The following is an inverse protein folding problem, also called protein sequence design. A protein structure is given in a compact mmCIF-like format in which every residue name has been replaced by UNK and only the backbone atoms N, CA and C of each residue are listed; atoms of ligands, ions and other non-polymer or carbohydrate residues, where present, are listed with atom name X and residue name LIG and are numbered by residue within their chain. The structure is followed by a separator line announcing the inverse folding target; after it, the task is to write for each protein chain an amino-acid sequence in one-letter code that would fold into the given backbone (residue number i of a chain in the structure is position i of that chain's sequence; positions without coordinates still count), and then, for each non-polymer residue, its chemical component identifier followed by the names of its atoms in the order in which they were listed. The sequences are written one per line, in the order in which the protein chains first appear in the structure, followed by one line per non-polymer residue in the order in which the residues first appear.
data_IF_783532184581
#
_entry.id   IF_783532184581
#
_cell.length_a   1.000
_cell.length_b   1.000
_cell.length_c   1.000
_cell.angle_alpha   90.00
_cell.angle_beta   90.00
_cell.angle_gamma   90.00
#
_symmetry.space_group_name_H-M   'P 1'
#
loop_
_entity.id
_entity.type
_entity.pdbx_description
1 polymer ?
#
# COMPACT_ATOMS: atom_id res chain seq x y z
N UNK A 1 -19.76 2.48 27.00
CA UNK A 1 -19.44 2.90 25.39
C UNK A 1 -20.81 2.85 24.65
N UNK A 2 -21.42 3.32 24.24
CA UNK A 2 -22.46 3.14 22.75
C UNK A 2 -22.67 2.70 21.99
N UNK A 3 -23.36 1.91 20.91
CA UNK A 3 -23.04 2.02 19.45
C UNK A 3 -23.12 2.82 18.95
N UNK A 4 -23.03 4.21 19.51
CA UNK A 4 -23.28 5.66 18.49
C UNK A 4 -22.23 6.20 18.94
N UNK A 5 -21.28 5.82 19.68
CA UNK A 5 -20.12 6.59 20.14
C UNK A 5 -18.90 5.44 19.22
N UNK A 6 -19.14 3.97 18.67
CA UNK A 6 -18.61 3.16 17.88
C UNK A 6 -18.85 4.17 16.31
N UNK A 7 -19.65 4.52 16.25
CA UNK A 7 -20.15 4.84 14.80
C UNK A 7 -19.83 6.25 14.55
N UNK A 8 -19.31 7.31 15.39
CA UNK A 8 -18.78 8.72 15.71
C UNK A 8 -17.17 8.54 15.45
N UNK A 9 -16.83 7.47 15.92
CA UNK A 9 -15.06 7.47 16.15
C UNK A 9 -14.81 6.92 15.15
N UNK A 10 -15.36 6.11 14.17
CA UNK A 10 -14.93 5.43 12.74
C UNK A 10 -14.95 6.64 11.78
N UNK A 11 -15.89 7.65 12.27
CA UNK A 11 -15.24 9.06 10.86
C UNK A 11 -14.34 9.48 11.39
N UNK A 12 -13.94 9.67 12.32
CA UNK A 12 -12.64 10.70 12.96
C UNK A 12 -11.11 10.60 12.48
N UNK A 13 -10.64 9.17 11.85
CA UNK A 13 -9.44 8.55 12.09
C UNK A 13 -8.97 9.02 10.14
N UNK A 14 -8.26 9.98 10.13
CA UNK A 14 -8.04 9.98 8.56
C UNK A 14 -7.72 8.53 7.97
N UNK A 15 -8.89 8.21 7.32
CA UNK A 15 -8.13 7.21 6.11
C UNK A 15 -7.79 7.28 4.94
N UNK A 16 -6.93 6.80 5.46
CA UNK A 16 -6.06 6.55 3.94
C UNK A 16 -7.11 6.42 2.97
N UNK A 17 -6.94 6.82 1.51
CA UNK A 17 -7.99 6.78 0.34
C UNK A 17 -8.36 5.18 -0.11
N UNK A 18 -8.96 4.64 1.03
CA UNK A 18 -9.02 3.20 0.33
C UNK A 18 -10.12 2.71 -0.73
N UNK A 19 -11.42 3.75 -0.46
CA UNK A 19 -11.92 3.63 -0.97
C UNK A 19 -11.36 4.09 -2.63
N UNK A 20 -10.49 5.42 -2.56
CA UNK A 20 -9.79 5.50 -4.60
C UNK A 20 -9.32 4.35 -4.49
N UNK A 21 -8.25 3.57 -3.81
CA UNK A 21 -7.58 2.55 -4.19
C UNK A 21 -8.45 1.31 -4.82
N UNK A 22 -8.97 0.95 -3.29
CA UNK A 22 -9.21 -0.45 -3.31
C UNK A 22 -10.79 -0.36 -4.28
N UNK A 23 -11.72 0.47 -4.63
CA UNK A 23 -12.84 0.95 -5.55
C UNK A 23 -12.63 1.33 -7.13
N UNK A 24 -11.73 2.45 -6.93
CA UNK A 24 -12.14 3.70 -8.27
C UNK A 24 -10.86 3.08 -8.82
N UNK A 25 -9.65 2.71 -8.62
CA UNK A 25 -8.92 2.44 -9.18
C UNK A 25 -8.59 1.19 -10.19
N UNK A 26 -9.44 -0.07 -10.18
CA UNK A 26 -10.01 -0.73 -10.58
C UNK A 26 -10.99 -0.47 -11.93
N UNK A 27 -11.94 0.27 -11.16
CA UNK A 27 -13.06 1.05 -12.18
C UNK A 27 -12.49 1.47 -13.32
N UNK A 28 -11.47 2.80 -13.25
CA UNK A 28 -10.25 3.38 -13.83
C UNK A 28 -9.74 2.32 -15.19
N UNK A 29 -8.98 1.30 -14.72
CA UNK A 29 -8.20 0.40 -15.27
C UNK A 29 -9.31 -0.70 -16.12
N UNK A 30 -10.35 -0.69 -15.44
CA UNK A 30 -11.14 -1.33 -16.78
C UNK A 30 -11.87 -0.69 -17.81
N UNK A 31 -12.39 0.93 -17.26
CA UNK A 31 -12.22 1.95 -18.12
C UNK A 31 -11.25 2.30 -19.39
N UNK A 32 -9.87 2.25 -18.79
CA UNK A 32 -8.94 2.63 -19.68
C UNK A 32 -9.01 1.45 -21.22
N UNK A 33 -9.54 0.34 -20.70
CA UNK A 33 -9.57 -0.51 -21.97
C UNK A 33 -10.81 -0.22 -23.20
N UNK A 34 -11.64 0.95 -22.39
CA UNK A 34 -13.10 0.82 -23.42
C UNK A 34 -12.10 2.51 -23.79
N UNK A 35 -12.22 3.62 -23.16
CA UNK A 35 -11.39 4.53 -23.52
C UNK A 35 -10.73 6.05 -22.48
N UNK A 36 -9.52 5.54 -22.75
CA UNK A 36 -7.79 5.53 -22.11
C UNK A 36 -8.13 6.90 -22.03
N UNK A 37 -8.87 7.75 -22.61
CA UNK A 37 -8.85 9.39 -22.76
C UNK A 37 -10.02 10.12 -20.89
N UNK A 38 -10.73 9.28 -21.18
CA UNK A 38 -11.98 9.02 -20.31
C UNK A 38 -11.30 8.59 -18.79
N UNK A 39 -11.08 7.44 -18.91
CA UNK A 39 -10.19 6.94 -17.83
C UNK A 39 -9.40 7.89 -16.74
N UNK A 40 -8.40 8.21 -17.78
CA UNK A 40 -7.02 9.46 -17.39
C UNK A 40 -7.69 10.55 -16.54
N UNK A 41 -8.72 11.27 -17.60
CA UNK A 41 -9.13 12.34 -16.61
C UNK A 41 -10.11 12.32 -15.88
N UNK A 42 -10.65 10.97 -15.65
CA UNK A 42 -11.73 10.91 -14.21
C UNK A 42 -10.37 10.04 -13.15
N UNK A 43 -9.57 9.84 -13.53
CA UNK A 43 -8.44 9.03 -12.20
C UNK A 43 -7.82 10.59 -11.86
N UNK A 44 -7.30 11.57 -12.81
CA UNK A 44 -6.51 12.56 -12.56
C UNK A 44 -7.22 13.22 -11.34
N UNK A 45 -8.83 13.69 -11.69
CA UNK A 45 -9.46 14.60 -10.87
C UNK A 45 -9.97 13.81 -9.64
N UNK A 46 -10.09 12.59 -9.44
CA UNK A 46 -10.22 12.41 -8.57
C UNK A 46 -9.21 11.76 -7.16
N UNK A 47 -8.04 11.57 -8.16
CA UNK A 47 -7.30 11.72 -7.09
C UNK A 47 -6.55 13.42 -6.31
N UNK A 48 -6.99 14.51 -7.37
CA UNK A 48 -6.42 15.48 -7.19
C UNK A 48 -7.81 15.91 -6.09
N UNK A 49 -8.99 15.83 -6.01
CA UNK A 49 -9.96 15.55 -5.20
C UNK A 49 -9.59 15.53 -3.92
N UNK A 50 -9.37 14.07 -4.08
CA UNK A 50 -9.24 13.13 -2.84
C UNK A 50 -7.83 13.91 -1.88
N UNK A 51 -6.71 14.15 -2.72
CA UNK A 51 -5.66 15.19 -2.22
C UNK A 51 -6.54 16.52 -1.21
N UNK A 52 -7.22 16.84 -2.20
CA UNK A 52 -7.40 18.41 -1.60
C UNK A 52 -8.57 18.29 -0.74
N UNK A 53 -9.37 17.02 -0.44
CA UNK A 53 -10.37 17.11 0.85
C UNK A 53 -10.25 15.19 0.65
N UNK A 54 -9.62 14.39 1.74
CA UNK A 54 -9.38 13.41 2.20
C UNK A 54 -10.84 12.80 2.49
N UNK A 55 -11.38 11.49 2.41
CA UNK A 55 -12.86 10.78 2.51
C UNK A 55 -13.67 10.91 1.55
N UNK A 56 -13.44 12.55 0.65
CA UNK A 56 -14.45 12.70 -0.87
C UNK A 56 -14.84 11.76 -1.36
N UNK A 57 -13.61 10.96 -1.94
CA UNK A 57 -14.18 9.12 -2.55
C UNK A 57 -15.10 8.32 -1.84
N UNK A 58 -14.59 8.25 -1.10
CA UNK A 58 -15.40 7.32 0.21
C UNK A 58 -16.92 8.07 0.20
N UNK A 59 -17.14 8.90 0.50
CA UNK A 59 -18.67 9.57 0.20
C UNK A 59 -19.19 9.74 -1.25
N UNK A 60 -18.63 9.68 -2.23
CA UNK A 60 -19.18 9.80 -3.21
C UNK A 60 -19.38 8.26 -3.09
N UNK A 61 -18.60 7.09 -2.92
CA UNK A 61 -19.24 5.87 -2.90
C UNK A 61 -20.52 5.54 -2.40
N UNK A 62 -20.21 5.80 -0.92
CA UNK A 62 -21.85 5.59 -0.17
C UNK A 62 -22.56 6.28 -0.96
N UNK A 63 -22.79 7.41 -0.82
CA UNK A 63 -24.05 8.31 -1.74
C UNK A 63 -24.43 7.21 -2.74
N UNK A 64 -23.63 7.00 -3.99
CA UNK A 64 -23.99 6.07 -5.48
C UNK A 64 -24.27 4.56 -4.44
N UNK A 65 -24.37 4.32 -3.49
CA UNK A 65 -24.73 2.57 -2.55
C UNK A 65 -25.61 3.37 -2.23
N UNK A 66 -26.00 4.34 -1.63
CA UNK A 66 -27.59 4.48 -0.78
C UNK A 66 -28.69 4.45 -2.00
N UNK A 67 -28.12 5.60 -3.07
CA UNK A 67 -28.52 5.95 -4.13
C UNK A 67 -29.43 4.65 -4.99
N UNK A 68 -28.81 3.09 -4.78
CA UNK A 68 -29.08 2.40 -5.22
C UNK A 68 -30.11 1.04 -4.81
N UNK A 69 -29.92 1.58 -3.23
CA UNK A 69 -30.47 1.25 -1.72
C UNK A 69 -30.33 -0.34 -2.20
N UNK A 70 -28.66 -0.50 -1.86
CA UNK A 70 -28.01 -1.52 -1.86
C UNK A 70 -27.43 -1.67 0.13
N UNK A 71 -27.95 -2.74 0.65
CA UNK A 71 -27.79 -3.03 1.91
C UNK A 71 -26.81 -3.63 2.23
N UNK A 72 -25.66 -2.91 2.12
CA UNK A 72 -24.10 -3.80 2.33
C UNK A 72 -23.62 -3.29 3.15
N UNK A 73 -22.14 -4.14 4.12
CA UNK A 73 -21.83 -3.86 4.94
C UNK A 73 -20.23 -3.26 4.29
N UNK A 74 -20.27 -1.82 3.80
CA UNK A 74 -19.05 -1.34 3.61
C UNK A 74 -17.81 -1.64 3.86
N UNK A 75 -17.22 -1.48 5.27
CA UNK A 75 -16.19 -1.91 5.62
C UNK A 75 -15.66 -3.28 5.75
N UNK A 76 -16.60 -4.49 5.91
CA UNK A 76 -16.37 -5.98 5.68
C UNK A 76 -16.00 -5.70 3.54
N UNK A 77 -17.28 -4.73 2.92
CA UNK A 77 -16.97 -5.62 1.15
C UNK A 77 -15.37 -4.23 0.80
N UNK A 78 -14.83 -3.18 1.68
CA UNK A 78 -13.63 -2.57 0.98
C UNK A 78 -12.62 -3.68 1.59
N UNK A 79 -12.71 -4.54 2.79
CA UNK A 79 -11.89 -5.25 3.40
C UNK A 79 -11.82 -6.82 2.36
N UNK A 80 -12.94 -7.47 1.73
CA UNK A 80 -12.67 -8.29 0.82
C UNK A 80 -11.66 -7.99 -0.41
N UNK A 81 -12.05 -6.55 -1.21
CA UNK A 81 -11.36 -6.48 -2.41
C UNK A 81 -9.99 -5.54 -2.15
N UNK A 82 -9.39 -5.92 -1.05
CA UNK A 82 -8.08 -5.19 -0.81
C UNK A 82 -7.42 -5.63 -1.11
N UNK A 83 -7.35 -7.24 -1.57
CA UNK A 83 -6.74 -8.18 -1.79
C UNK A 83 -5.68 -7.69 -3.65
N UNK A 84 -6.77 -7.08 -4.37
CA UNK A 84 -6.06 -6.21 -5.35
C UNK A 84 -4.78 -5.72 -5.15
N UNK A 85 -4.14 -6.13 -6.06
CA UNK A 85 -3.23 -5.03 -6.05
C UNK A 85 -3.74 -4.13 -6.72
N UNK A 86 -3.02 -2.97 -6.38
CA UNK A 86 -2.87 -1.35 -7.21
C UNK A 86 -1.29 -1.25 -7.55
N UNK A 87 -1.14 -1.03 -8.70
CA UNK A 87 -0.02 -1.02 -9.45
C UNK A 87 1.12 -0.10 -9.14
N UNK A 88 0.44 1.12 -8.28
CA UNK A 88 1.43 2.14 -7.87
C UNK A 88 1.99 2.31 -6.27
N UNK A 89 1.53 0.81 -5.45
CA UNK A 89 2.17 -0.28 -4.44
C UNK A 89 3.22 -0.71 -4.83
N UNK A 90 3.14 -1.42 -6.39
CA UNK A 90 3.81 -2.47 -6.41
C UNK A 90 5.55 -1.81 -6.76
N UNK A 91 6.54 -2.37 -6.01
CA UNK A 91 7.81 -2.18 -6.38
C UNK A 91 8.53 -2.64 -7.53
N UNK A 92 8.34 -1.53 -8.51
CA UNK A 92 8.43 -2.11 -9.60
C UNK A 92 10.30 -2.48 -9.97
N UNK A 93 11.22 -3.49 -8.96
CA UNK A 93 12.36 -3.45 -9.17
C UNK A 93 12.69 -5.28 -9.63
N UNK A 94 13.13 -5.54 -9.83
CA UNK A 94 13.64 -6.72 -10.17
C UNK A 94 14.96 -7.55 -9.38
N UNK A 95 15.28 -7.12 -8.56
CA UNK A 95 15.85 -7.34 -7.12
C UNK A 95 14.86 -8.06 -6.47
N UNK A 96 15.74 -9.42 -6.69
CA UNK A 96 14.74 -10.41 -5.78
C UNK A 96 14.18 -10.26 -4.18
N UNK A 97 15.32 -9.60 -3.73
CA UNK A 97 14.63 -9.27 -2.57
C UNK A 97 13.15 -8.00 -2.48
N UNK A 98 13.06 -7.20 -2.85
CA UNK A 98 11.73 -6.80 -3.99
C UNK A 98 10.60 -7.49 -4.03
N UNK A 99 10.31 -8.57 -4.81
CA UNK A 99 9.59 -8.96 -5.07
C UNK A 99 9.47 -9.80 -4.07
N UNK A 100 9.96 -10.32 -3.28
CA UNK A 100 9.59 -11.32 -2.41
C UNK A 100 9.22 -10.19 -0.86
N UNK A 101 9.28 -8.73 -1.24
CA UNK A 101 8.58 -8.14 -0.39
C UNK A 101 7.17 -7.88 -1.05
N UNK A 102 6.61 -7.53 -1.82
CA UNK A 102 5.98 -7.80 -2.64
C UNK A 102 5.08 -9.00 -2.25
N UNK A 103 5.36 -9.92 -2.61
CA UNK A 103 4.69 -11.37 -2.21
C UNK A 103 4.59 -11.41 -0.57
N UNK A 104 5.07 -11.25 0.23
CA UNK A 104 4.74 -10.74 1.40
C UNK A 104 3.72 -10.16 1.45
N UNK A 105 3.82 -8.85 1.72
CA UNK A 105 2.82 -7.46 1.32
C UNK A 105 1.33 -8.41 0.83
N UNK A 106 1.19 -9.36 0.02
CA UNK A 106 0.21 -9.54 -0.66
C UNK A 106 -0.33 -10.92 0.02
N UNK A 107 0.81 -11.52 0.22
CA UNK A 107 0.33 -13.30 1.48
C UNK A 107 -0.32 -12.25 2.85
N UNK A 108 -0.35 -11.15 3.17
CA UNK A 108 -0.25 -10.45 4.29
C UNK A 108 -2.21 -9.86 4.06
N UNK A 109 -1.87 -8.70 3.23
CA UNK A 109 -3.62 -8.77 2.17
C UNK A 109 -4.47 -9.50 2.31
N UNK A 110 -4.19 -10.77 1.54
CA UNK A 110 -5.27 -11.96 1.67
C UNK A 110 -5.57 -12.40 2.33
N UNK A 111 -4.25 -12.65 3.64
CA UNK A 111 -4.71 -12.50 5.36
C UNK A 111 -5.93 -11.36 5.67
N UNK A 112 -5.08 -10.57 5.94
CA UNK A 112 -6.63 -9.72 6.23
C UNK A 112 -7.90 -9.40 5.81
N UNK A 113 -8.12 -10.39 4.17
CA UNK A 113 -9.32 -10.28 3.43
C UNK A 113 -10.31 -11.36 3.53
N UNK A 114 -9.70 -12.23 4.57
CA UNK A 114 -10.53 -13.47 4.53
C UNK A 114 -11.36 -12.94 6.32
N UNK A 115 -11.03 -12.19 7.05
CA UNK A 115 -11.27 -12.03 8.03
C UNK A 115 -13.38 -11.80 8.12
N UNK A 116 -13.88 -11.15 7.35
CA UNK A 116 -15.37 -11.38 7.37
C UNK A 116 -15.92 -12.77 7.08
N UNK A 117 -14.88 -13.06 6.83
CA UNK A 117 -15.56 -15.04 6.29
C UNK A 117 -15.27 -15.78 7.67
N UNK A 118 -14.70 -15.11 8.36
CA UNK A 118 -13.90 -16.30 9.32
C UNK A 118 -14.04 -15.66 10.84
N UNK A 119 -14.26 -14.62 11.13
CA UNK A 119 -14.60 -13.62 12.28
C UNK A 119 -16.11 -14.51 12.91
N UNK A 120 -16.60 -14.79 12.32
CA UNK A 120 -18.28 -15.97 13.52
C UNK A 120 -17.49 -17.12 13.78
N UNK A 121 -16.65 -17.70 12.99
CA UNK A 121 -15.97 -18.92 13.67
C UNK A 121 -14.92 -19.04 14.34
N UNK A 122 -15.11 -18.94 15.99
CA UNK A 122 -13.91 -18.75 16.63
C UNK A 122 -12.93 -19.58 16.49
N UNK A 123 -12.99 -20.67 16.50
CA UNK A 123 -11.75 -21.60 15.79
C UNK A 123 -10.95 -21.35 14.89
N UNK A 124 -11.75 -20.67 13.30
CA UNK A 124 -10.69 -20.33 12.88
C UNK A 124 -10.52 -18.95 12.44
N UNK A 125 -11.29 -18.03 13.34
CA UNK A 125 -10.76 -16.91 13.63
C UNK A 125 -9.72 -17.30 14.90
N UNK A 126 -9.03 -17.75 15.20
CA UNK A 126 -8.22 -17.71 16.05
C UNK A 126 -6.96 -18.10 15.31
N UNK A 127 -7.19 -19.12 14.27
CA UNK A 127 -6.31 -19.85 13.73
C UNK A 127 -5.49 -18.40 12.95
N UNK A 128 -6.38 -17.45 11.49
CA UNK A 128 -6.50 -16.19 11.32
C UNK A 128 -5.14 -15.28 12.09
N UNK A 129 -5.88 -15.16 13.35
CA UNK A 129 -4.95 -14.30 13.90
C UNK A 129 -3.68 -14.70 14.02
N UNK A 130 -3.25 -15.65 14.22
CA UNK A 130 -1.93 -16.83 14.38
C UNK A 130 -1.47 -16.72 13.03
N UNK A 131 -2.16 -16.66 11.61
CA UNK A 131 -1.37 -16.81 10.31
C UNK A 131 -1.03 -15.30 9.82
N UNK A 132 -2.10 -13.93 10.75
CA UNK A 132 -1.66 -12.82 10.28
C UNK A 132 -0.49 -12.44 11.14
N UNK A 133 -0.06 -12.70 12.48
CA UNK A 133 0.91 -12.69 13.49
C UNK A 133 2.07 -13.34 12.81
N UNK A 134 1.64 -14.52 12.01
CA UNK A 134 2.71 -15.22 10.87
C UNK A 134 3.61 -14.34 9.73
N UNK A 135 2.55 -13.83 9.18
CA UNK A 135 2.45 -13.04 7.79
C UNK A 135 2.97 -11.66 8.32
N UNK A 136 3.06 -11.04 9.47
CA UNK A 136 3.51 -9.77 9.80
C UNK A 136 4.74 -9.92 10.33
N UNK A 137 5.19 -10.82 10.98
CA UNK A 137 6.83 -11.31 11.26
C UNK A 137 7.22 -11.12 9.86
N UNK A 138 7.07 -12.18 9.06
CA UNK A 138 7.67 -12.56 7.84
C UNK A 138 7.60 -10.95 7.14
N UNK A 139 6.77 -10.29 6.73
CA UNK A 139 6.58 -9.08 6.34
C UNK A 139 8.05 -8.39 6.56
N UNK A 140 7.85 -8.16 8.07
CA UNK A 140 8.80 -7.48 8.89
C UNK A 140 10.32 -7.62 8.73
N UNK A 141 10.41 -9.13 8.78
CA UNK A 141 11.80 -9.71 8.06
C UNK A 141 12.39 -9.06 6.77
N UNK A 142 11.51 -9.90 6.36
CA UNK A 142 11.83 -8.72 4.34
C UNK A 142 12.37 -7.86 4.65
N UNK A 143 11.34 -6.60 5.34
CA UNK A 143 11.95 -5.06 5.17
C UNK A 143 12.90 -5.37 5.36
N UNK A 144 13.34 -5.87 7.12
CA UNK A 144 14.74 -5.54 7.89
C UNK A 144 16.08 -5.88 6.58
N UNK A 145 15.77 -6.89 6.00
CA UNK A 145 16.33 -7.63 4.78
C UNK A 145 16.91 -6.54 3.93
N UNK A 146 15.83 -6.45 3.16
CA UNK A 146 16.17 -4.81 2.23
C UNK A 146 16.95 -3.63 2.81
N UNK A 147 16.47 -3.45 3.90
CA UNK A 147 17.09 -1.91 4.76
C UNK A 147 18.23 -2.26 4.83
N UNK A 148 18.96 -3.44 5.34
CA UNK A 148 20.05 -3.92 5.62
C UNK A 148 21.23 -3.67 4.32
N UNK A 149 20.60 -4.63 3.37
CA UNK A 149 21.38 -4.58 1.95
C UNK A 149 21.61 -3.45 0.79
N UNK A 150 20.74 -2.67 1.64
CA UNK A 150 20.75 -1.10 0.67
C UNK A 150 21.37 -0.17 1.42
N UNK A 151 21.38 -0.28 2.54
CA UNK A 151 22.15 1.05 3.40
C UNK A 151 23.37 0.89 3.10
N UNK A 152 24.06 -0.21 3.60
CA UNK A 152 25.79 -0.94 2.95
C UNK A 152 25.97 -0.44 1.91
N UNK A 153 25.34 -0.63 1.02
CA UNK A 153 24.98 -0.08 -0.46
C UNK A 153 25.81 1.72 -0.56
N UNK A 154 25.28 2.31 0.30
CA UNK A 154 25.14 3.18 0.35
C UNK A 154 26.60 4.24 1.42
N UNK A 155 26.97 3.37 1.90
CA UNK A 155 28.01 3.38 2.97
C UNK A 155 29.32 3.01 2.05
N UNK A 156 29.29 2.28 0.95
CA UNK A 156 30.36 1.64 0.18
C UNK A 156 30.43 2.74 -0.47
N UNK A 157 29.36 3.13 -1.19
CA UNK A 157 29.36 3.88 -2.63
C UNK A 157 30.38 5.58 -1.63
N UNK A 158 29.92 5.91 -0.88
CA UNK A 158 30.60 7.03 -0.54
C UNK A 158 31.73 6.67 0.67
N UNK A 159 32.03 5.57 0.69
CA UNK A 159 33.98 5.19 1.29
C UNK A 159 34.81 4.94 0.10
N UNK A 160 33.97 4.44 -1.04
CA UNK A 160 34.94 4.36 -2.41
C UNK A 160 34.60 5.95 -3.35
N UNK A 161 34.16 6.57 -3.32
CA UNK A 161 34.16 8.48 -3.42
C UNK A 161 35.50 9.23 -3.00
N UNK A 162 35.26 8.72 -1.33
CA UNK A 162 36.17 9.48 -0.16
C UNK A 162 37.59 9.27 -0.74
N UNK A 163 37.64 7.48 -0.92
CA UNK A 163 39.13 6.89 -1.18
C UNK A 163 39.77 7.72 -2.30
N UNK A 164 38.63 7.93 -4.01
CA UNK A 164 39.23 8.50 -4.74
C UNK A 164 39.54 9.79 -4.86
N UNK A 165 38.83 10.72 -3.74
CA UNK A 165 38.99 12.20 -3.80
C UNK A 165 40.27 12.04 -2.73
N UNK A 166 41.00 11.47 -1.80
CA UNK A 166 41.88 11.19 -1.48
C UNK A 166 43.33 10.86 -2.29
N UNK A 167 43.06 9.98 -2.83
CA UNK A 167 43.97 9.82 -3.84
C UNK A 167 44.58 10.95 -5.26
N UNK A 168 43.16 11.21 -5.65
CA UNK A 168 43.40 12.52 -6.53
C UNK A 168 44.13 13.68 -6.00
N UNK A 169 43.94 13.83 -4.42
CA UNK A 169 44.57 14.30 -3.64
C UNK A 169 46.23 14.65 -4.33
N UNK A 170 46.15 13.35 -3.93
CA UNK A 170 47.73 12.44 -3.93
C UNK A 170 48.61 13.25 -4.89
N UNK A 171 47.69 12.57 -6.37
CA UNK A 171 48.20 13.26 -7.30
C UNK A 171 48.70 14.64 -7.79
N UNK A 172 47.53 15.81 -7.33
CA UNK A 172 48.27 17.03 -7.75
C UNK A 172 49.21 16.95 -7.04
N UNK A 173 49.64 16.86 -5.97
CA UNK A 173 51.35 16.67 -5.48
C UNK A 173 52.63 16.34 -6.10
N UNK A 174 52.15 14.88 -6.99
CA UNK A 174 53.27 14.18 -7.63
C UNK A 174 53.35 14.86 -8.99
N UNK A 175 52.78 16.20 -9.94
CA UNK A 175 52.54 16.55 -10.75
C UNK A 175 53.35 18.29 -10.77
N UNK A 176 54.15 18.36 -9.50
CA UNK A 176 54.49 19.84 -8.98
C UNK A 176 55.77 19.82 -8.71
N UNK A 177 56.31 18.56 -9.20
CA UNK A 177 57.65 18.32 -8.75
C UNK A 177 58.20 17.54 -10.18
#
# INVERSE_FOLDING_TARGET
MTMEDIKNEVQTTSMVPMALYTVMYPVFNQLEKVNLSAAQTLRAAFIKAEKENPGLTQDIVLKILEKKNLEINYAESLLRMATEDVEEFLIDRREPEFQELNERARALKHILSTIPDEINDRVRFLQTIKDIASAIKELLDTVNTVFRKYQAINVFVSANRLTHQTNMILQTFKTVV
#
